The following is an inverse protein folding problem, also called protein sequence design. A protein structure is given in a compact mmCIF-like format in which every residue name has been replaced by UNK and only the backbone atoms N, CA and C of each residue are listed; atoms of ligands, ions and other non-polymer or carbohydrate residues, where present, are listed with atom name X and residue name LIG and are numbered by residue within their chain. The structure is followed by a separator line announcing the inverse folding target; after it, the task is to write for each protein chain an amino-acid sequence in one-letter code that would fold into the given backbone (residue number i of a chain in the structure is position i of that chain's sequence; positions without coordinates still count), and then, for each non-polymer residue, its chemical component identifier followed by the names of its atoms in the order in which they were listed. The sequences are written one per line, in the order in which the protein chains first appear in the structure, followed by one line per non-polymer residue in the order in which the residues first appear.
data_IF_098511950776
#
_entry.id   IF_098511950776
#
_cell.length_a   1.000
_cell.length_b   1.000
_cell.length_c   1.000
_cell.angle_alpha   90.00
_cell.angle_beta   90.00
_cell.angle_gamma   90.00
#
_symmetry.space_group_name_H-M   'P 1'
#
loop_
_entity.id
_entity.type
_entity.pdbx_description
1 polymer ?
#
# COMPACT_ATOMS: atom_id res chain seq x y z
N UNK A 1 -12.18 15.37 1.88
CA UNK A 1 -10.71 15.82 2.23
C UNK A 1 -10.62 15.53 0.85
N UNK A 2 -9.42 16.82 0.94
CA UNK A 2 -8.75 17.17 -0.35
C UNK A 2 -7.84 16.00 -0.56
N UNK A 3 -7.14 16.76 -2.24
CA UNK A 3 -6.25 16.05 -2.81
C UNK A 3 -4.87 16.16 -2.33
N UNK A 4 -5.02 17.50 -1.52
CA UNK A 4 -3.22 17.13 -0.89
C UNK A 4 -2.83 16.75 0.78
N UNK A 5 -4.71 17.11 1.32
CA UNK A 5 -4.69 15.66 2.38
C UNK A 5 -4.53 14.76 2.25
N UNK A 6 -4.67 13.85 1.42
CA UNK A 6 -4.66 12.89 0.58
C UNK A 6 -3.25 12.17 0.41
N UNK A 7 -2.51 12.97 -0.09
CA UNK A 7 -0.67 12.83 -0.19
C UNK A 7 -0.30 13.30 1.03
N UNK A 8 -0.52 13.89 1.84
CA UNK A 8 -0.27 14.59 3.20
C UNK A 8 -0.04 12.88 4.14
N UNK A 9 -1.66 12.37 4.10
CA UNK A 9 -1.93 10.99 4.87
C UNK A 9 -1.36 9.67 4.08
N UNK A 10 -0.83 9.48 3.01
CA UNK A 10 -0.29 8.52 2.49
C UNK A 10 1.34 8.85 2.61
N UNK A 11 1.73 9.74 3.11
CA UNK A 11 3.09 9.98 3.78
C UNK A 11 3.34 9.55 4.90
N UNK A 12 1.94 10.20 5.73
CA UNK A 12 2.10 9.89 6.96
C UNK A 12 1.94 8.20 7.75
N UNK A 13 1.42 7.70 6.71
CA UNK A 13 1.16 6.41 6.92
C UNK A 13 3.07 5.82 6.60
N UNK A 14 2.66 6.03 5.89
CA UNK A 14 4.61 5.13 5.13
C UNK A 14 5.10 5.18 5.89
N UNK A 15 5.56 6.85 6.78
CA UNK A 15 6.75 6.81 6.98
C UNK A 15 6.20 6.26 8.58
N UNK A 16 4.73 5.78 9.28
CA UNK A 16 4.88 5.31 10.24
C UNK A 16 4.81 3.35 10.15
N UNK A 17 4.01 3.02 8.64
CA UNK A 17 4.96 1.66 8.66
C UNK A 17 6.12 1.11 8.17
N UNK A 18 7.18 2.14 7.83
CA UNK A 18 8.41 2.09 7.98
C UNK A 18 9.43 1.96 8.79
N UNK A 19 8.62 2.49 9.75
CA UNK A 19 8.99 2.34 11.29
C UNK A 19 8.74 1.15 11.94
N UNK A 20 8.55 -0.28 11.69
CA UNK A 20 7.86 -1.40 12.10
C UNK A 20 6.13 -0.68 12.93
N UNK A 21 6.06 0.44 13.18
CA UNK A 21 4.32 0.73 13.10
C UNK A 21 3.05 -0.20 12.50
N UNK A 22 2.09 -0.52 12.97
CA UNK A 22 1.13 -1.01 12.68
C UNK A 22 -0.35 -0.44 12.90
N UNK A 23 -1.58 -0.55 12.83
CA UNK A 23 -2.70 -0.48 13.15
C UNK A 23 -3.54 -2.02 13.45
N UNK A 24 -4.05 -2.32 14.54
CA UNK A 24 -4.63 -3.81 15.20
C UNK A 24 -6.01 -3.68 14.45
N UNK A 25 -6.85 -2.42 14.35
CA UNK A 25 -7.46 -2.01 13.70
C UNK A 25 -8.03 -0.95 12.70
N UNK A 26 -8.72 -1.28 11.81
CA UNK A 26 -9.14 0.05 11.01
C UNK A 26 -9.51 1.33 11.85
N UNK A 27 -10.37 1.49 13.03
CA UNK A 27 -10.50 2.11 13.74
C UNK A 27 -9.71 2.81 14.25
N UNK A 28 -8.58 2.78 14.53
CA UNK A 28 -7.18 3.30 14.99
C UNK A 28 -6.48 4.30 13.87
N UNK A 29 -6.43 2.98 12.61
CA UNK A 29 -6.09 4.10 11.68
C UNK A 29 -6.97 4.85 11.29
N UNK A 30 -7.87 5.03 11.15
CA UNK A 30 -8.67 6.42 10.88
C UNK A 30 -8.95 7.13 11.59
N UNK A 31 -8.40 6.75 13.00
CA UNK A 31 -8.22 7.90 14.47
C UNK A 31 -6.80 8.51 14.08
N UNK A 32 -5.84 7.50 13.93
CA UNK A 32 -4.30 8.30 12.67
C UNK A 32 -4.25 9.13 12.28
N UNK A 33 -5.33 9.12 11.05
CA UNK A 33 -5.60 9.77 9.72
C UNK A 33 -6.42 11.61 10.72
N UNK A 34 -7.68 10.62 11.60
CA UNK A 34 -7.67 12.27 12.23
C UNK A 34 -6.77 13.59 12.76
N UNK A 35 -5.90 12.65 13.40
CA UNK A 35 -5.13 13.48 14.04
C UNK A 35 -4.24 13.75 13.11
N UNK A 36 -3.53 13.24 12.28
CA UNK A 36 -2.60 14.00 11.17
C UNK A 36 -3.21 15.06 10.39
N UNK A 37 -4.75 14.87 10.39
CA UNK A 37 -4.87 16.41 9.76
C UNK A 37 -5.54 17.21 10.36
N UNK A 38 -5.97 17.22 11.77
CA UNK A 38 -6.26 17.64 12.71
C UNK A 38 -7.53 17.88 12.14
N UNK A 39 -8.61 17.01 11.69
CA UNK A 39 -9.94 16.93 11.20
C UNK A 39 -10.56 15.74 12.03
N UNK A 40 -12.26 16.23 12.38
CA UNK A 40 -13.07 15.25 12.36
C UNK A 40 -13.27 14.47 11.27
N UNK A 41 -12.97 12.92 10.52
CA UNK A 41 -13.54 11.93 9.88
C UNK A 41 -14.93 12.16 9.32
N UNK A 42 -15.59 12.33 8.99
CA UNK A 42 -17.00 12.10 8.75
C UNK A 42 -17.48 10.38 8.32
N UNK A 43 -18.17 9.47 9.20
CA UNK A 43 -18.24 8.30 9.06
C UNK A 43 -19.11 7.55 7.75
N UNK A 44 -19.98 9.18 7.77
CA UNK A 44 -21.63 8.66 6.36
C UNK A 44 -20.69 9.66 5.23
N UNK A 45 -19.62 10.47 5.44
CA UNK A 45 -18.78 11.06 4.31
C UNK A 45 -17.88 10.32 3.73
N UNK A 46 -17.56 10.34 2.00
CA UNK A 46 -16.05 9.61 1.39
C UNK A 46 -14.97 9.57 2.32
N UNK A 47 -15.10 10.26 3.17
CA UNK A 47 -13.45 10.24 3.67
C UNK A 47 -13.09 9.42 4.40
N UNK A 48 -13.97 8.01 5.03
CA UNK A 48 -13.27 7.21 5.66
C UNK A 48 -12.80 6.03 4.13
N UNK A 49 -13.55 6.17 3.18
CA UNK A 49 -12.98 5.66 2.14
C UNK A 49 -11.52 5.80 1.36
N UNK A 50 -11.19 7.69 1.85
CA UNK A 50 -9.93 7.96 1.17
C UNK A 50 -9.04 7.50 2.00
N UNK A 51 -9.55 7.56 3.42
CA UNK A 51 -8.53 6.87 4.27
C UNK A 51 -7.97 5.38 4.23
N UNK A 52 -9.20 4.74 3.58
CA UNK A 52 -8.73 3.22 3.49
C UNK A 52 -7.76 2.61 2.20
N UNK A 53 -8.09 3.75 0.67
CA UNK A 53 -7.29 4.09 -0.05
C UNK A 53 -5.73 4.90 0.05
N UNK A 54 -6.05 5.53 1.23
CA UNK A 54 -4.53 6.30 1.71
C UNK A 54 -3.60 5.51 2.14
N UNK A 55 -4.24 4.07 3.19
CA UNK A 55 -3.64 2.97 3.35
C UNK A 55 -2.97 2.06 2.58
N UNK A 56 -3.91 2.14 1.88
CA UNK A 56 -3.68 0.78 0.50
C UNK A 56 -2.89 1.41 0.00
N UNK A 57 -2.63 2.78 -0.42
CA UNK A 57 -1.20 3.43 -1.36
C UNK A 57 -0.17 3.42 -0.27
N UNK A 58 -0.15 3.62 0.62
CA UNK A 58 0.91 3.82 1.27
C UNK A 58 1.91 2.46 2.02
N UNK A 59 1.26 1.59 1.94
CA UNK A 59 1.35 0.32 2.04
C UNK A 59 2.25 -0.79 0.93
N UNK A 60 1.65 -0.19 -0.63
CA UNK A 60 2.19 -0.47 -1.61
C UNK A 60 3.69 0.62 -1.68
N UNK A 61 3.76 1.95 -1.52
CA UNK A 61 4.71 2.42 -1.26
C UNK A 61 6.23 1.87 -0.28
N UNK A 62 5.18 1.92 0.80
CA UNK A 62 6.47 0.79 1.68
C UNK A 62 6.96 -0.26 1.76
N UNK A 63 6.84 -1.08 0.93
CA UNK A 63 6.63 -2.44 0.69
C UNK A 63 7.50 -1.82 -0.62
N UNK A 64 7.41 -1.18 -1.84
CA UNK A 64 8.27 -0.78 -2.50
C UNK A 64 10.19 -0.25 -2.31
N UNK A 65 10.01 0.69 -1.24
CA UNK A 65 11.05 0.31 -0.03
C UNK A 65 11.93 -1.02 0.08
N UNK A 66 11.18 -1.23 1.46
CA UNK A 66 11.24 -2.19 1.79
C UNK A 66 12.66 -3.68 1.17
N UNK A 67 11.46 -3.93 -0.73
CA UNK A 67 12.26 -4.53 -1.51
C UNK A 67 13.35 -3.94 -2.27
N UNK A 68 13.55 -2.54 -2.17
CA UNK A 68 14.49 -1.74 -3.36
C UNK A 68 15.95 -1.57 -2.49
N UNK A 69 16.93 -1.20 -3.70
CA UNK A 69 18.08 -0.77 -2.41
C UNK A 69 17.93 0.58 -2.11
N UNK A 70 16.94 1.06 -1.37
CA UNK A 70 16.39 2.07 -0.66
C UNK A 70 17.84 2.87 0.58
N UNK A 71 18.09 4.02 0.37
CA UNK A 71 19.13 4.53 1.24
C UNK A 71 18.69 4.17 2.59
N UNK A 72 17.88 4.26 3.14
CA UNK A 72 17.19 3.94 4.73
C UNK A 72 17.47 2.46 5.07
N UNK A 73 17.24 1.83 4.32
CA UNK A 73 17.52 0.09 4.99
C UNK A 73 18.09 -1.03 3.47
N UNK A 74 19.42 -1.53 4.44
CA UNK A 74 19.74 -2.99 3.61
C UNK A 74 19.14 -3.90 2.77
N UNK A 75 19.28 -3.27 1.32
CA UNK A 75 18.49 -4.47 0.15
C UNK A 75 18.13 -5.39 0.96
N UNK A 76 17.00 -6.44 0.61
CA UNK A 76 16.99 -8.09 1.08
C UNK A 76 18.26 -8.71 0.15
N UNK A 77 18.96 -9.46 0.89
CA UNK A 77 19.77 -10.36 0.46
C UNK A 77 19.18 -11.31 -0.66
N UNK A 78 18.26 -12.05 -0.29
CA UNK A 78 17.32 -12.56 -1.10
C UNK A 78 15.51 -12.33 -1.12
N UNK A 79 15.38 -12.86 -2.23
CA UNK A 79 13.92 -12.80 -2.17
C UNK A 79 13.18 -13.50 -1.60
N UNK A 80 13.41 -14.64 -0.51
CA UNK A 80 12.96 -15.28 0.41
C UNK A 80 12.69 -13.75 1.78
N UNK A 81 13.69 -13.51 2.18
CA UNK A 81 13.90 -12.68 2.90
C UNK A 81 12.77 -11.11 2.63
N UNK A 82 12.66 -10.42 0.86
CA UNK A 82 11.91 -9.42 0.62
C UNK A 82 10.62 -9.73 0.49
N UNK A 83 10.25 -11.64 0.64
CA UNK A 83 9.08 -11.75 0.82
C UNK A 83 8.54 -11.85 2.23
N UNK A 84 9.28 -12.27 3.48
CA UNK A 84 9.22 -12.17 5.25
C UNK A 84 9.28 -10.75 5.01
N UNK A 85 9.52 -9.91 4.86
CA UNK A 85 9.51 -8.09 4.98
C UNK A 85 8.39 -7.83 4.91
N UNK A 86 7.58 -8.46 3.78
CA UNK A 86 6.31 -7.76 3.29
C UNK A 86 5.46 -8.30 3.55
N UNK A 87 5.69 -9.81 4.65
CA UNK A 87 4.49 -10.45 4.95
C UNK A 87 4.43 -10.08 6.50
N UNK A 88 5.45 -9.64 7.24
CA UNK A 88 5.61 -8.84 8.11
C UNK A 88 4.76 -7.60 8.50
N UNK A 89 5.28 -6.49 7.60
CA UNK A 89 4.73 -5.28 6.39
C UNK A 89 3.00 -5.52 6.65
N UNK A 90 2.53 -6.45 6.16
CA UNK A 90 1.31 -6.67 6.24
C UNK A 90 0.60 -7.13 7.19
N UNK A 91 1.42 -7.94 7.89
CA UNK A 91 0.59 -8.85 9.22
C UNK A 91 0.32 -7.50 10.45
N UNK A 92 1.13 -6.68 10.07
CA UNK A 92 0.97 -5.31 11.54
C UNK A 92 0.07 -4.57 10.40
N UNK A 93 -0.78 -4.33 9.80
CA UNK A 93 -2.27 -3.67 8.54
C UNK A 93 -3.65 -4.30 9.19
N UNK A 94 -4.48 -3.15 9.39
CA UNK A 94 -5.19 -3.24 9.87
C UNK A 94 -6.27 -4.05 8.56
N UNK A 95 -7.12 -5.34 8.75
CA UNK A 95 -8.04 -6.21 7.61
C UNK A 95 -8.72 -4.72 7.20
N UNK A 96 -8.34 -4.20 5.79
CA UNK A 96 -9.53 -3.20 5.13
C UNK A 96 -10.61 -4.20 4.63
N UNK A 97 -10.90 -5.33 5.31
CA UNK A 97 -12.09 -6.33 4.50
C UNK A 97 -13.17 -5.84 5.33
N UNK A 98 -14.16 -4.74 5.46
CA UNK A 98 -15.39 -4.96 5.44
C UNK A 98 -15.56 -4.36 4.39
N UNK A 99 -16.03 -5.18 3.08
CA UNK A 99 -17.00 -5.19 2.36
C UNK A 99 -17.77 -4.26 1.66
N UNK A 100 -17.85 -3.33 1.37
CA UNK A 100 -19.12 -2.24 1.29
C UNK A 100 -19.39 -3.11 0.14
N UNK A 101 -21.12 -2.97 -0.27
CA UNK A 101 -21.65 -3.34 -1.33
C UNK A 101 -21.36 -2.88 -2.60
N UNK A 102 -20.64 -1.93 -3.02
CA UNK A 102 -19.92 -1.23 -3.85
C UNK A 102 -18.91 -1.63 -4.22
N UNK A 103 -17.64 -2.29 -3.15
CA UNK A 103 -16.67 -3.31 -3.82
C UNK A 103 -16.95 -4.31 -4.11
N UNK A 104 -17.95 -5.19 -3.44
CA UNK A 104 -18.42 -6.79 -3.94
C UNK A 104 -18.83 -6.61 -5.30
N UNK A 105 -19.96 -5.11 -5.78
CA UNK A 105 -20.02 -5.40 -6.98
C UNK A 105 -19.16 -5.27 -8.15
N UNK A 106 -18.25 -4.41 -7.94
CA UNK A 106 -16.88 -3.74 -8.29
C UNK A 106 -15.90 -4.92 -8.84
N UNK A 107 -16.16 -5.98 -7.93
CA UNK A 107 -15.00 -6.89 -7.38
C UNK A 107 -13.68 -6.01 -7.32
N UNK A 108 -13.89 -4.86 -6.63
CA UNK A 108 -12.51 -4.05 -6.71
C UNK A 108 -11.67 -4.48 -5.21
N UNK A 109 -10.66 -5.62 -5.39
CA UNK A 109 -10.02 -5.98 -4.88
C UNK A 109 -8.50 -5.93 -4.48
N UNK A 110 -7.73 -4.97 -3.76
CA UNK A 110 -6.14 -5.30 -3.73
C UNK A 110 -5.56 -6.29 -3.56
N UNK A 111 -4.77 -7.04 -4.62
CA UNK A 111 -3.93 -7.90 -4.01
C UNK A 111 -2.65 -7.98 -3.38
N UNK A 112 -2.74 -8.51 -1.94
CA UNK A 112 -1.95 -8.80 -1.07
C UNK A 112 -0.48 -8.98 -1.41
N UNK A 113 0.21 -7.95 -0.52
CA UNK A 113 1.67 -7.41 -0.98
C UNK A 113 2.82 -8.60 -1.45
N UNK A 114 2.48 -9.31 -0.15
CA UNK A 114 3.76 -10.43 -0.19
C UNK A 114 3.10 -11.38 -2.15
N UNK A 115 1.76 -11.81 -2.20
CA UNK A 115 1.66 -12.48 -3.50
C UNK A 115 1.79 -11.31 -4.35
N UNK A 116 1.56 -10.57 -4.50
CA UNK A 116 1.68 -9.38 -5.62
C UNK A 116 3.29 -9.51 -5.77
N UNK A 117 4.36 -9.49 -4.73
CA UNK A 117 5.89 -9.25 -5.14
C UNK A 117 6.03 -10.91 -5.79
N UNK A 118 5.50 -11.72 -5.04
CA UNK A 118 6.04 -13.41 -5.88
C UNK A 118 5.45 -13.24 -7.32
N UNK A 119 4.08 -12.82 -7.69
CA UNK A 119 3.80 -12.90 -9.30
C UNK A 119 4.79 -12.17 -9.91
N UNK A 120 4.98 -10.83 -9.32
CA UNK A 120 6.13 -10.01 -10.18
C UNK A 120 7.29 -10.88 -10.14
N UNK A 121 7.75 -11.30 -9.42
CA UNK A 121 9.17 -12.16 -9.36
C UNK A 121 9.04 -13.20 -10.49
N UNK A 122 8.19 -14.40 -9.85
CA UNK A 122 7.88 -15.13 -11.18
C UNK A 122 7.49 -15.21 -12.49
N UNK A 123 6.92 -13.75 -12.88
CA UNK A 123 6.83 -12.87 -14.50
C UNK A 123 8.00 -12.55 -14.92
N UNK A 124 9.26 -12.59 -13.86
CA UNK A 124 10.46 -11.46 -14.06
C UNK A 124 10.37 -10.07 -14.14
N UNK A 125 9.50 -9.59 -13.15
CA UNK A 125 9.78 -7.92 -14.15
C UNK A 125 10.97 -7.36 -12.49
N UNK A 126 11.40 -6.59 -12.84
CA UNK A 126 12.57 -5.82 -12.77
C UNK A 126 12.33 -4.19 -12.66
N UNK A 127 13.69 -3.78 -12.63
CA UNK A 127 13.58 -2.36 -12.86
C UNK A 127 14.00 -2.00 -14.84
N UNK A 128 14.25 -2.77 -15.60
CA UNK A 128 14.61 -3.14 -16.72
C UNK A 128 13.35 -3.30 -17.43
N UNK A 129 12.33 -3.76 -16.99
CA UNK A 129 11.18 -4.36 -17.61
C UNK A 129 10.34 -3.26 -18.00
N UNK A 130 9.74 -3.35 -19.62
CA UNK A 130 8.35 -3.09 -19.53
C UNK A 130 6.83 -3.37 -18.90
N UNK A 131 6.12 -2.90 -18.41
CA UNK A 131 5.38 -3.62 -18.07
C UNK A 131 4.07 -3.15 -18.42
N UNK A 132 2.76 -3.89 -18.79
CA UNK A 132 1.56 -3.39 -19.16
C UNK A 132 0.21 -4.04 -18.25
N UNK A 133 -0.05 -2.95 -17.72
CA UNK A 133 -0.92 -3.07 -16.26
C UNK A 133 -2.70 -2.83 -16.63
N UNK A 134 -3.39 -2.91 -17.44
CA UNK A 134 -4.53 -2.09 -17.40
C UNK A 134 -5.54 -1.98 -16.19
N UNK A 135 -5.37 -2.95 -15.31
CA UNK A 135 -6.15 -2.81 -13.83
C UNK A 135 -5.14 -2.84 -12.82
N UNK A 136 -4.10 -1.36 -12.68
CA UNK A 136 -3.12 -1.36 -12.19
C UNK A 136 -3.92 -1.04 -10.71
N UNK A 137 -5.02 -0.81 -9.96
CA UNK A 137 -5.43 -0.20 -9.24
C UNK A 137 -4.56 0.20 -8.45
N UNK A 138 -4.26 0.20 -7.04
CA UNK A 138 -3.43 0.83 -6.10
C UNK A 138 -1.43 0.55 -6.44
N UNK A 139 -1.51 -0.68 -7.46
CA UNK A 139 -0.30 -0.73 -7.72
C UNK A 139 0.73 -1.80 -7.31
N UNK A 140 0.36 -2.84 -6.29
CA UNK A 140 0.60 -3.78 -5.69
C UNK A 140 1.25 -4.69 -6.77
N UNK A 141 0.73 -5.26 -7.90
CA UNK A 141 1.35 -5.90 -8.80
C UNK A 141 2.40 -5.05 -9.75
N UNK A 142 2.73 -4.11 -9.76
CA UNK A 142 3.62 -2.89 -10.17
C UNK A 142 4.55 -2.97 -9.40
N UNK A 143 4.86 -3.72 -7.87
CA UNK A 143 5.54 -2.94 -6.96
C UNK A 143 7.27 -3.11 -7.07
N UNK A 144 7.89 -4.79 -7.75
CA UNK A 144 9.24 -4.22 -8.80
C UNK A 144 9.60 -3.50 -9.60
N UNK A 145 8.14 -2.95 -10.26
CA UNK A 145 8.46 -2.35 -11.82
C UNK A 145 9.43 -0.95 -11.50
N UNK A 146 10.04 -0.56 -12.55
CA UNK A 146 10.54 1.30 -12.97
C UNK A 146 8.83 1.60 -13.06
N UNK A 147 8.70 2.62 -12.33
CA UNK A 147 6.99 3.42 -12.94
C UNK A 147 7.45 4.22 -13.98
N UNK A 148 9.01 4.58 -14.82
CA UNK A 148 8.80 4.82 -15.96
C UNK A 148 9.07 4.47 -17.03
N UNK A 149 8.72 2.96 -16.70
CA UNK A 149 8.33 1.63 -17.68
C UNK A 149 7.26 1.02 -17.84
N UNK A 150 6.02 1.71 -16.57
CA UNK A 150 5.07 1.01 -16.30
C UNK A 150 4.17 2.00 -17.29
N UNK A 151 3.21 1.44 -18.01
CA UNK A 151 1.71 1.88 -19.02
C UNK A 151 0.88 0.98 -17.97
N UNK A 152 -0.49 2.13 -17.87
CA UNK A 152 -1.08 2.11 -16.90
C UNK A 152 -2.37 2.10 -17.43
#
# INVERSE_FOLDING_TARGET
MDLADQQTLIQQFQNYFLTGNGFSTIVQARQFASDQLDQSLDPLSSDHKQVDEAIEKAIVRSARILISDGESLAPPATTHQAFDRLTDLLSHQPRLAVRTSTSMIQQAYSTPIPIAYFAATLAGIDTDTTVYEPTAGNGALLISANPTQVIA
#
